data_IF_057384949926
#
_entry.id   IF_057384949926
#
_cell.length_a   1.000
_cell.length_b   1.000
_cell.length_c   1.000
_cell.angle_alpha   90.00
_cell.angle_beta   90.00
_cell.angle_gamma   90.00
#
_symmetry.space_group_name_H-M   'P 1'
#
loop_
_entity.id
_entity.type
_entity.pdbx_description
1 polymer ?
#
# COMPACT_ATOMS: atom_id res chain seq x y z
N UNK A 1 1.66 10.13 27.37
CA UNK A 1 3.07 9.56 27.56
C UNK A 1 3.49 9.30 26.33
N UNK A 2 4.12 10.44 26.19
CA UNK A 2 4.70 9.85 24.79
C UNK A 2 6.19 8.95 24.78
N UNK A 3 6.20 7.90 24.03
CA UNK A 3 7.34 7.12 23.83
C UNK A 3 8.21 8.08 23.16
N UNK A 4 9.39 8.21 24.05
CA UNK A 4 10.84 8.93 23.95
C UNK A 4 11.62 7.79 23.81
N UNK A 5 12.01 7.45 22.15
CA UNK A 5 12.69 6.92 21.79
C UNK A 5 13.38 7.27 20.76
N UNK A 6 14.70 7.32 21.04
CA UNK A 6 15.45 7.98 20.57
C UNK A 6 15.96 9.43 20.37
N UNK A 7 17.01 10.42 19.82
CA UNK A 7 17.27 11.81 19.15
C UNK A 7 16.82 11.31 17.45
N UNK A 8 16.31 12.52 17.01
CA UNK A 8 15.97 12.69 15.62
C UNK A 8 17.71 12.42 15.05
N UNK A 9 18.14 11.32 14.46
CA UNK A 9 19.04 11.40 13.22
C UNK A 9 18.81 11.60 11.90
N UNK A 10 19.53 12.30 11.03
CA UNK A 10 19.80 11.97 9.50
C UNK A 10 19.14 10.82 9.12
N UNK A 11 19.88 9.96 9.71
CA UNK A 11 19.90 8.45 9.30
C UNK A 11 17.83 7.76 9.53
N UNK A 12 17.76 8.78 10.65
CA UNK A 12 16.20 7.93 11.12
C UNK A 12 15.10 8.51 10.34
N UNK A 13 15.60 9.99 9.67
CA UNK A 13 14.69 11.08 8.65
C UNK A 13 14.11 9.86 7.24
N UNK A 14 15.50 9.41 6.77
CA UNK A 14 15.63 8.77 5.52
C UNK A 14 15.28 7.15 5.94
N UNK A 15 15.07 6.60 6.99
CA UNK A 15 14.43 5.23 7.53
C UNK A 15 13.00 5.62 7.36
N UNK A 16 12.40 6.17 7.97
CA UNK A 16 11.76 6.60 7.79
C UNK A 16 11.11 7.04 6.13
N UNK A 17 11.47 7.95 5.54
CA UNK A 17 10.59 7.99 4.47
C UNK A 17 10.82 6.47 3.59
N UNK A 18 12.04 5.85 3.65
CA UNK A 18 11.94 4.30 2.94
C UNK A 18 10.48 3.58 3.47
N UNK A 19 10.46 3.46 4.79
CA UNK A 19 9.27 3.14 5.25
C UNK A 19 8.13 3.58 4.83
N UNK A 20 7.80 5.01 4.72
CA UNK A 20 7.10 5.55 3.90
C UNK A 20 6.92 4.75 2.58
N UNK A 21 7.91 4.57 1.96
CA UNK A 21 7.57 4.23 0.45
C UNK A 21 7.16 2.41 0.36
N UNK A 22 7.64 1.63 1.05
CA UNK A 22 7.06 0.52 1.69
C UNK A 22 5.67 0.76 1.47
N UNK A 23 4.86 1.39 2.71
CA UNK A 23 3.71 1.63 3.00
C UNK A 23 3.24 1.97 1.98
N UNK A 24 3.40 2.95 1.19
CA UNK A 24 2.89 2.81 -0.29
C UNK A 24 2.81 2.42 -1.26
N UNK A 25 3.59 1.50 -1.49
CA UNK A 25 3.76 0.28 -2.04
C UNK A 25 2.96 -0.95 -1.90
N UNK A 26 2.12 -0.89 -0.61
CA UNK A 26 1.06 -1.70 -0.21
C UNK A 26 -0.08 -0.98 -0.03
N UNK A 27 -0.41 0.11 -0.13
CA UNK A 27 -1.42 0.52 -0.26
C UNK A 27 -2.25 1.17 -1.53
N UNK A 28 -1.71 0.47 -2.45
CA UNK A 28 -3.01 0.42 -3.54
C UNK A 28 -3.74 -0.49 -3.93
N UNK A 29 -3.85 -1.38 -2.93
CA UNK A 29 -4.71 -2.40 -2.92
C UNK A 29 -6.22 -2.45 -3.31
N UNK A 30 -7.05 -1.42 -3.72
CA UNK A 30 -7.54 -1.17 -4.27
C UNK A 30 -8.13 -0.97 -5.60
N UNK A 31 -7.09 -0.76 -6.38
CA UNK A 31 -6.86 -0.91 -7.72
C UNK A 31 -6.66 -2.43 -8.21
N UNK A 32 -6.67 -2.99 -7.69
CA UNK A 32 -6.33 -4.61 -7.63
C UNK A 32 -7.78 -5.74 -7.86
N UNK A 33 -8.84 -4.72 -7.45
CA UNK A 33 -9.89 -5.45 -7.67
C UNK A 33 -10.21 -6.27 -9.02
N UNK A 34 -9.67 -5.96 -9.94
CA UNK A 34 -10.01 -7.04 -11.36
C UNK A 34 -9.19 -7.99 -11.20
N UNK A 35 -7.84 -8.34 -9.96
CA UNK A 35 -7.24 -9.70 -9.94
C UNK A 35 -8.72 -10.33 -9.18
N UNK A 36 -9.30 -10.27 -8.42
CA UNK A 36 -10.13 -11.03 -7.71
C UNK A 36 -11.91 -11.27 -8.13
N UNK A 37 -11.84 -9.70 -8.87
CA UNK A 37 -12.97 -9.89 -9.38
C UNK A 37 -14.43 -10.80 -9.70
N UNK A 38 -13.31 -11.54 -10.21
CA UNK A 38 -14.51 -12.74 -11.36
C UNK A 38 -14.64 -13.68 -10.69
N UNK A 39 -13.57 -13.98 -9.57
CA UNK A 39 -13.71 -15.29 -8.54
C UNK A 39 -14.83 -14.99 -7.87
N UNK A 40 -15.18 -13.65 -7.05
CA UNK A 40 -15.90 -12.83 -6.28
C UNK A 40 -17.34 -13.31 -6.78
N UNK A 41 -17.43 -12.69 -7.74
CA UNK A 41 -18.31 -12.70 -8.89
C UNK A 41 -19.07 -14.07 -9.20
N UNK A 42 -18.37 -15.34 -9.97
CA UNK A 42 -18.64 -16.39 -9.86
C UNK A 42 -19.08 -17.08 -8.09
N UNK A 43 -18.72 -17.08 -7.23
CA UNK A 43 -18.83 -17.58 -5.75
C UNK A 43 -19.95 -16.91 -5.11
N UNK A 44 -20.48 -15.93 -5.21
CA UNK A 44 -21.21 -14.80 -4.42
C UNK A 44 -22.56 -14.86 -5.90
N UNK A 45 -22.47 -15.42 -7.04
CA UNK A 45 -23.72 -15.92 -8.13
C UNK A 45 -24.16 -13.99 -8.78
N UNK A 46 -23.28 -13.53 -8.82
CA UNK A 46 -23.19 -11.58 -9.09
C UNK A 46 -23.86 -11.64 -10.44
N UNK A 47 -24.38 -10.64 -11.00
CA UNK A 47 -24.42 -10.02 -12.13
C UNK A 47 -23.38 -9.15 -12.48
N UNK A 48 -22.89 -9.20 -13.92
CA UNK A 48 -21.78 -7.52 -13.95
C UNK A 48 -22.39 -6.62 -13.55
N UNK A 49 -23.75 -6.04 -13.52
CA UNK A 49 -24.27 -5.27 -12.86
C UNK A 49 -23.70 -5.09 -11.66
N UNK A 50 -23.72 -6.10 -10.84
CA UNK A 50 -23.87 -6.09 -9.21
C UNK A 50 -22.37 -5.84 -9.34
N UNK A 51 -21.69 -6.72 -9.58
CA UNK A 51 -20.20 -6.56 -9.85
C UNK A 51 -19.71 -5.07 -9.85
N UNK A 52 -19.74 -4.53 -11.29
CA UNK A 52 -19.52 -3.29 -11.23
C UNK A 52 -19.90 -1.78 -10.19
N UNK A 53 -21.16 -2.25 -9.76
CA UNK A 53 -21.73 -1.65 -8.14
C UNK A 53 -20.88 -2.04 -6.75
N UNK A 54 -20.33 -3.14 -7.03
CA UNK A 54 -19.31 -3.38 -5.71
C UNK A 54 -17.98 -2.73 -5.99
N UNK A 55 -17.77 -2.72 -7.27
CA UNK A 55 -16.12 -2.24 -7.67
C UNK A 55 -16.43 -0.84 -7.20
N UNK A 56 -17.67 0.46 -7.57
CA UNK A 56 -18.35 1.55 -7.30
C UNK A 56 -18.15 1.74 -5.45
N UNK A 57 -18.79 0.90 -5.03
CA UNK A 57 -19.06 0.76 -3.34
C UNK A 57 -17.66 1.02 -2.72
N UNK A 58 -16.80 0.19 -3.26
CA UNK A 58 -15.26 0.28 -2.64
C UNK A 58 -14.39 1.61 -2.93
N UNK A 59 -14.92 1.93 -4.48
CA UNK A 59 -14.45 3.19 -4.07
C UNK A 59 -15.15 4.87 -3.83
N UNK A 60 -16.68 4.42 -3.52
CA UNK A 60 -17.52 5.06 -2.29
C UNK A 60 -16.45 4.97 -1.24
N UNK A 61 -15.84 4.28 -0.47
CA UNK A 61 -15.18 4.00 0.90
C UNK A 61 -14.07 5.07 0.62
N UNK A 62 -13.41 5.51 0.05
CA UNK A 62 -12.24 6.26 -0.48
C UNK A 62 -12.82 7.90 -0.21
N UNK A 63 -14.43 8.33 -0.58
CA UNK A 63 -14.85 9.10 -0.12
C UNK A 63 -14.46 9.73 1.55
N UNK A 64 -14.70 8.74 2.34
CA UNK A 64 -14.75 8.74 3.60
C UNK A 64 -13.74 8.93 4.52
N UNK A 65 -12.50 9.02 3.57
CA UNK A 65 -11.04 9.65 3.20
C UNK A 65 -10.88 11.20 4.17
N UNK A 66 -11.92 12.06 4.25
CA UNK A 66 -11.95 13.36 4.60
C UNK A 66 -11.36 13.00 5.97
N UNK A 67 -12.31 12.04 6.86
CA UNK A 67 -12.10 11.77 8.43
C UNK A 67 -10.44 11.31 8.49
N UNK A 68 -9.85 10.61 7.72
CA UNK A 68 -8.47 10.35 7.67
C UNK A 68 -7.80 11.98 7.88
N UNK A 69 -8.30 12.61 6.68
CA UNK A 69 -7.44 14.18 7.09
C UNK A 69 -8.03 15.13 8.03
N UNK A 70 -9.15 14.74 8.59
CA UNK A 70 -9.43 15.52 9.82
C UNK A 70 -8.70 14.85 10.98
N UNK A 71 -8.38 13.82 11.35
CA UNK A 71 -7.90 12.57 12.35
C UNK A 71 -6.08 13.03 12.16
N UNK A 72 -6.06 13.24 11.17
CA UNK A 72 -4.16 13.60 10.81
C UNK A 72 -4.04 14.88 11.77
N UNK A 73 -4.64 15.78 11.94
CA UNK A 73 -4.56 16.84 12.67
C UNK A 73 -5.01 16.78 13.95
N UNK A 74 -5.42 15.61 15.01
CA UNK A 74 -5.47 15.17 16.00
C UNK A 74 -4.72 14.04 16.70
N UNK A 75 -4.47 13.16 15.62
CA UNK A 75 -4.04 11.92 16.31
C UNK A 75 -2.68 11.66 15.83
N UNK A 76 -1.41 10.56 16.57
CA UNK A 76 -0.38 10.89 15.97
C UNK A 76 -0.54 9.86 15.26
N UNK A 77 0.77 9.47 14.07
CA UNK A 77 0.51 9.13 12.72
C UNK A 77 0.71 7.50 13.41
N UNK A 78 1.18 6.97 13.94
CA UNK A 78 1.06 5.41 14.36
C UNK A 78 -0.23 5.23 14.99
N UNK A 79 -1.36 6.28 14.94
CA UNK A 79 -2.86 5.77 15.56
C UNK A 79 -3.76 5.75 14.04
N UNK A 80 -2.95 6.54 12.91
CA UNK A 80 -3.71 6.75 11.46
C UNK A 80 -3.43 5.41 10.76
N UNK A 81 -2.26 4.79 10.86
CA UNK A 81 -1.69 3.96 10.50
C UNK A 81 -2.21 2.57 11.27
N UNK A 82 -3.01 2.49 12.44
CA UNK A 82 -3.23 1.35 12.96
C UNK A 82 -4.65 1.64 12.20
N UNK A 83 -5.25 2.70 12.87
CA UNK A 83 -6.60 2.32 11.98
C UNK A 83 -6.67 2.23 10.60
N UNK A 84 -6.31 2.10 9.35
CA UNK A 84 -5.60 1.82 8.38
C UNK A 84 -6.11 1.03 8.14
N UNK A 85 -4.60 0.00 8.67
CA UNK A 85 -4.52 -1.39 8.64
C UNK A 85 -5.40 -2.07 9.26
N UNK A 86 -6.42 -1.32 10.43
CA UNK A 86 -7.08 -2.18 10.30
C UNK A 86 -8.38 -2.61 9.79
N UNK A 87 -8.81 -1.63 9.26
CA UNK A 87 -9.73 -1.38 8.10
C UNK A 87 -9.48 -2.49 7.17
N UNK A 88 -7.82 -2.01 6.65
CA UNK A 88 -7.60 -3.30 5.58
C UNK A 88 -7.80 -4.61 5.60
N UNK A 89 -7.18 -5.27 6.91
CA UNK A 89 -7.20 -6.04 7.21
C UNK A 89 -8.73 -6.88 7.63
N UNK A 90 -9.41 -6.55 8.00
CA UNK A 90 -10.55 -6.45 8.27
C UNK A 90 -11.27 -6.40 6.67
N UNK A 91 -11.44 -5.60 5.87
CA UNK A 91 -11.76 -5.25 4.54
C UNK A 91 -11.70 -6.12 3.77
N UNK A 92 -10.26 -6.96 3.57
CA UNK A 92 -9.92 -7.69 2.89
C UNK A 92 -9.82 -8.82 2.87
N UNK A 93 -9.77 -9.39 4.79
CA UNK A 93 -9.90 -10.65 5.47
C UNK A 93 -11.24 -11.45 5.16
N UNK A 94 -12.02 -10.53 5.11
CA UNK A 94 -13.44 -10.83 4.84
C UNK A 94 -13.62 -11.30 3.56
N UNK A 95 -13.23 -10.73 2.67
CA UNK A 95 -13.28 -11.08 1.08
C UNK A 95 -12.26 -12.47 0.85
N UNK A 96 -11.19 -12.14 1.66
CA UNK A 96 -10.15 -13.44 1.37
C UNK A 96 -11.28 -14.79 1.91
N UNK A 97 -11.76 -14.74 3.02
CA UNK A 97 -12.68 -15.97 3.94
C UNK A 97 -13.88 -16.48 3.08
N UNK A 98 -14.87 -15.32 2.21
CA UNK A 98 -15.78 -15.68 1.44
C UNK A 98 -14.86 -16.36 0.05
N UNK A 99 -14.00 -15.71 -0.66
CA UNK A 99 -13.36 -16.10 -1.69
C UNK A 99 -12.63 -17.91 -1.57
N UNK A 100 -11.91 -17.95 -0.29
CA UNK A 100 -11.28 -19.35 -0.14
C UNK A 100 -12.65 -20.41 0.15
N UNK A 101 -13.83 -20.02 0.65
CA UNK A 101 -14.60 -20.72 0.85
C UNK A 101 -14.89 -20.93 2.72
N UNK A 102 -14.41 -20.37 2.98
CA UNK A 102 -14.26 -20.64 4.63
C UNK A 102 -15.57 -20.33 5.70
N UNK A 103 -16.01 -19.39 4.70
CA UNK A 103 -17.47 -18.89 5.20
C UNK A 103 -18.69 -18.82 4.40
N UNK A 104 -19.40 -18.74 4.23
CA UNK A 104 -20.61 -19.22 3.20
C UNK A 104 -20.64 -17.73 2.74
N UNK A 105 -21.22 -17.16 1.21
CA UNK A 105 -21.10 -16.05 0.94
C UNK A 105 -21.96 -15.02 1.22
N UNK A 106 -21.44 -13.98 2.07
CA UNK A 106 -22.28 -13.15 2.62
C UNK A 106 -23.09 -12.62 1.68
N UNK A 107 -24.18 -11.31 2.08
CA UNK A 107 -25.15 -10.91 1.46
C UNK A 107 -24.72 -9.66 0.70
N UNK A 108 -25.10 -9.50 -0.20
CA UNK A 108 -25.04 -7.96 -1.14
C UNK A 108 -24.60 -6.72 -0.74
N UNK A 109 -25.10 -6.57 0.41
CA UNK A 109 -25.15 -5.28 1.18
C UNK A 109 -24.20 -5.34 2.33
N UNK A 110 -23.74 -6.43 2.66
CA UNK A 110 -22.45 -6.87 3.72
C UNK A 110 -21.29 -6.64 3.04
N UNK A 111 -21.13 -7.46 2.05
CA UNK A 111 -19.97 -7.42 1.25
C UNK A 111 -19.78 -6.32 0.61
N UNK A 112 -20.79 -5.33 0.29
CA UNK A 112 -20.48 -3.93 -0.06
C UNK A 112 -19.87 -3.34 1.56
N UNK A 113 -20.41 -3.62 2.26
CA UNK A 113 -19.45 -2.84 3.68
C UNK A 113 -18.08 -2.94 3.49
N UNK A 114 -17.79 -4.33 3.02
CA UNK A 114 -16.43 -5.00 3.41
C UNK A 114 -15.31 -4.13 2.29
N UNK A 115 -16.29 -4.16 1.06
CA UNK A 115 -15.25 -3.53 0.59
C UNK A 115 -15.36 -1.89 0.37
N UNK A 116 -16.44 -0.99 1.04
CA UNK A 116 -15.93 0.36 1.22
C UNK A 116 -15.06 0.41 2.40
N UNK A 117 -14.91 -0.57 3.71
CA UNK A 117 -14.19 -0.64 4.56
C UNK A 117 -12.66 -0.68 3.70
N UNK A 118 -12.73 -2.28 2.98
CA UNK A 118 -10.89 -2.42 2.70
C UNK A 118 -10.95 -1.25 1.49
N UNK A 119 -11.76 0.42 0.97
CA UNK A 119 -11.89 0.84 0.24
C UNK A 119 -10.64 1.88 0.90
N UNK A 120 -11.65 2.44 2.54
CA UNK A 120 -11.58 3.43 3.03
C UNK A 120 -10.02 3.54 3.92
N UNK A 121 -9.55 2.03 3.69
CA UNK A 121 -7.77 1.87 4.60
C UNK A 121 -6.51 2.58 3.93
N UNK A 122 -7.09 2.67 2.77
CA UNK A 122 -6.26 2.84 1.69
C UNK A 122 -5.87 4.46 1.82
N UNK A 123 -7.14 5.16 2.37
CA UNK A 123 -7.08 6.62 2.57
C UNK A 123 -6.46 6.74 3.34
N UNK A 124 -6.86 5.83 4.83
CA UNK A 124 -5.67 6.41 6.17
C UNK A 124 -4.82 5.70 5.79
N UNK A 125 -3.81 5.22 5.22
CA UNK A 125 -2.85 4.68 5.29
C UNK A 125 -1.83 6.04 4.27
N UNK A 126 -2.66 6.27 3.08
CA UNK A 126 -2.26 7.79 2.28
C UNK A 126 -1.63 8.68 3.37
N UNK A 127 -3.03 8.99 3.73
CA UNK A 127 -3.10 10.32 4.62
C UNK A 127 -1.68 10.63 5.68
N UNK A 128 -1.86 9.19 6.90
CA UNK A 128 -1.01 9.29 7.57
C UNK A 128 0.62 9.42 7.24
N UNK A 129 0.85 8.76 5.94
CA UNK A 129 2.17 9.01 5.29
C UNK A 129 2.27 9.91 4.79
N UNK A 130 1.56 10.49 3.97
CA UNK A 130 1.71 11.94 3.30
C UNK A 130 1.80 13.16 4.80
N UNK A 131 1.10 12.93 4.91
CA UNK A 131 1.01 14.24 6.42
C UNK A 131 2.29 14.24 6.90
N UNK A 132 2.71 12.63 7.62
CA UNK A 132 4.00 12.88 8.19
C UNK A 132 5.23 13.21 6.84
N UNK A 133 5.41 12.58 6.03
CA UNK A 133 6.54 13.20 4.93
C UNK A 133 6.46 14.17 4.52
N UNK A 134 5.46 15.28 4.49
CA UNK A 134 5.20 16.65 4.35
C UNK A 134 5.78 17.71 5.71
N UNK A 135 5.44 16.67 6.88
CA UNK A 135 6.09 17.72 7.86
C UNK A 135 7.39 17.30 8.07
N UNK A 136 7.81 16.46 7.64
CA UNK A 136 9.38 15.83 7.90
C UNK A 136 9.92 16.92 6.65
N UNK A 137 9.37 16.68 5.28
CA UNK A 137 10.58 17.43 4.06
C UNK A 137 9.26 18.55 3.78
N UNK A 138 9.45 19.40 4.15
CA UNK A 138 8.77 20.86 4.02
C UNK A 138 8.71 21.31 3.14
N UNK A 139 10.48 21.31 2.68
CA UNK A 139 11.19 22.44 1.11
C UNK A 139 11.11 21.57 0.08
N UNK A 140 10.93 20.06 0.00
CA UNK A 140 10.98 19.26 -1.12
C UNK A 140 9.62 18.34 -0.99
N UNK A 141 8.44 19.06 -0.81
CA UNK A 141 6.89 18.42 -0.95
C UNK A 141 6.75 17.88 -2.18
N UNK A 142 7.28 17.86 -3.33
CA UNK A 142 6.97 18.05 -4.27
C UNK A 142 7.89 16.43 -5.32
N UNK A 143 8.95 16.22 -4.87
CA UNK A 143 9.58 14.70 -5.12
C UNK A 143 9.17 14.02 -4.44
N UNK A 144 8.96 14.37 -3.03
CA UNK A 144 8.18 13.15 -1.89
C UNK A 144 7.19 12.69 -2.56
N UNK A 145 5.99 13.49 -2.87
CA UNK A 145 4.68 13.41 -3.35
C UNK A 145 4.53 12.20 -4.14
N UNK A 146 5.02 13.20 -5.37
CA UNK A 146 5.80 12.51 -6.89
C UNK A 146 6.11 10.49 -6.61
N UNK A 147 7.33 10.45 -5.76
CA UNK A 147 7.81 8.70 -5.39
C UNK A 147 6.66 8.41 -4.59
N UNK A 148 5.91 8.67 -3.58
CA UNK A 148 4.93 8.27 -2.99
C UNK A 148 3.69 7.60 -3.37
N UNK A 149 3.14 8.52 -4.74
CA UNK A 149 2.40 8.35 -5.38
C UNK A 149 2.89 7.15 -6.52
N UNK A 150 3.52 7.19 -6.62
CA UNK A 150 4.34 6.40 -8.12
C UNK A 150 3.99 5.23 -7.44
N UNK A 151 4.91 5.04 -6.14
CA UNK A 151 4.35 3.39 -5.07
C UNK A 151 3.17 3.24 -5.07
N UNK A 152 2.37 4.01 -5.14
CA UNK A 152 0.83 3.54 -4.99
C UNK A 152 0.34 3.28 -5.89
N UNK A 153 0.62 3.87 -7.59
CA UNK A 153 0.36 3.22 -8.47
C UNK A 153 1.19 2.08 -9.07
N UNK A 154 2.10 1.59 -8.16
CA UNK A 154 2.84 0.40 -8.75
C UNK A 154 2.40 -0.77 -7.58
N UNK A 155 1.93 -0.48 -6.78
CA UNK A 155 1.00 -1.78 -5.50
C UNK A 155 0.55 -2.35 -6.56
N UNK A 156 0.00 -2.34 -7.43
CA UNK A 156 -0.94 -3.83 -8.27
C UNK A 156 -0.24 -4.52 -8.80
N UNK A 157 0.59 -4.00 -9.58
CA UNK A 157 1.92 -4.95 -10.48
C UNK A 157 2.78 -5.53 -9.46
N UNK A 158 3.63 -4.65 -8.45
CA UNK A 158 3.77 -5.92 -7.78
C UNK A 158 3.06 -7.17 -6.97
N UNK A 159 1.86 -6.43 -6.59
CA UNK A 159 1.03 -7.77 -6.30
C UNK A 159 0.68 -8.89 -6.91
N UNK A 160 0.10 -8.68 -8.42
CA UNK A 160 0.25 -9.07 -9.54
C UNK A 160 0.79 -9.99 -9.84
N UNK A 161 2.16 -9.51 -9.87
CA UNK A 161 3.67 -10.42 -9.84
C UNK A 161 3.85 -10.89 -8.99
N UNK A 162 4.16 -10.93 -8.02
CA UNK A 162 4.02 -12.18 -6.72
C UNK A 162 2.89 -12.99 -6.55
N UNK A 163 2.22 -12.60 -7.04
CA UNK A 163 1.11 -13.93 -6.70
C UNK A 163 0.70 -14.41 -7.93
N UNK A 164 1.62 -14.06 -9.10
CA UNK A 164 1.47 -14.61 -10.39
C UNK A 164 2.29 -15.92 -10.41
N UNK A 165 4.07 -15.47 -9.49
CA UNK A 165 4.71 -16.17 -9.75
C UNK A 165 5.19 -16.95 -8.21
N UNK A 166 4.54 -16.66 -7.16
CA UNK A 166 4.60 -17.54 -5.81
C UNK A 166 3.03 -18.59 -5.68
N UNK A 167 1.93 -18.43 -6.39
CA UNK A 167 0.84 -18.69 -5.94
C UNK A 167 -0.05 -18.75 -7.37
N UNK A 168 0.67 -18.65 -8.53
CA UNK A 168 0.09 -19.38 -9.79
C UNK A 168 -1.48 -19.06 -10.19
N UNK A 169 -1.40 -16.76 -9.74
CA UNK A 169 -2.59 -16.20 -9.79
C UNK A 169 -4.09 -16.75 -9.28
N UNK A 170 -3.68 -17.36 -7.62
CA UNK A 170 -4.77 -17.96 -7.16
C UNK A 170 -5.77 -16.68 -6.45
N UNK A 171 -6.88 -15.80 -6.50
CA UNK A 171 -7.65 -15.01 -6.21
C UNK A 171 -7.42 -15.17 -4.66
N UNK A 172 -7.80 -16.19 -3.94
CA UNK A 172 -7.79 -16.28 -2.48
C UNK A 172 -6.59 -16.01 -1.96
N UNK A 173 -5.65 -16.66 -2.83
CA UNK A 173 -3.89 -16.02 -2.09
C UNK A 173 -3.76 -14.73 -2.23
N UNK A 174 -3.75 -14.28 -3.55
CA UNK A 174 -4.39 -12.62 -3.53
C UNK A 174 -4.82 -12.02 -2.84
N UNK A 175 -5.93 -12.27 -2.11
CA UNK A 175 -6.66 -11.71 -1.27
C UNK A 175 -5.88 -11.95 -0.08
N UNK A 176 -5.42 -12.70 -0.03
CA UNK A 176 -4.25 -13.42 1.88
C UNK A 176 -3.37 -12.14 1.34
N UNK A 177 -2.20 -12.18 0.84
CA UNK A 177 -1.14 -11.22 0.37
C UNK A 177 -1.98 -9.59 0.89
N UNK A 178 -3.21 -9.29 0.14
CA UNK A 178 -3.75 -8.06 0.52
C UNK A 178 -3.98 -7.61 2.17
N UNK A 179 -3.95 -8.96 2.50
CA UNK A 179 -4.90 -8.64 4.45
C UNK A 179 -3.24 -9.11 4.56
N UNK A 180 -2.55 -9.51 4.73
CA UNK A 180 -1.15 -9.76 5.77
C UNK A 180 -0.06 -8.96 5.34
N UNK A 181 -0.05 -8.67 4.38
CA UNK A 181 0.77 -7.75 3.73
C UNK A 181 1.32 -6.37 4.16
N UNK A 182 0.06 -5.70 3.33
CA UNK A 182 -0.17 -4.49 4.16
C UNK A 182 -0.21 -3.89 5.85
N UNK A 183 -0.70 -5.04 6.66
CA UNK A 183 -0.98 -5.74 8.22
C UNK A 183 0.66 -5.25 8.30
N UNK A 184 1.33 -6.37 7.91
CA UNK A 184 2.78 -6.26 8.61
C UNK A 184 3.46 -4.94 8.22
N UNK A 185 3.94 -4.43 7.08
CA UNK A 185 3.93 -3.28 7.08
C UNK A 185 4.10 -2.16 7.61
N UNK A 186 2.66 -2.12 8.12
CA UNK A 186 1.66 -1.11 8.69
C UNK A 186 2.45 -1.16 10.58
N UNK A 187 2.72 -2.14 10.84
CA UNK A 187 3.21 -2.65 12.38
C UNK A 187 4.83 -2.30 12.20
N UNK A 188 5.12 -2.62 11.50
CA UNK A 188 6.63 -1.77 10.97
C UNK A 188 6.73 -0.35 10.87
N UNK A 189 5.94 0.13 10.02
CA UNK A 189 6.22 1.30 10.10
C UNK A 189 5.36 2.08 11.05
N UNK A 190 4.87 1.98 11.72
CA UNK A 190 4.37 2.95 13.67
C UNK A 190 5.83 2.54 14.21
N UNK A 191 6.94 2.13 13.77
CA UNK A 191 8.22 2.05 14.73
C UNK A 191 8.91 3.02 13.92
N UNK A 192 8.95 3.07 12.58
CA UNK A 192 10.10 3.73 11.91
C UNK A 192 9.96 4.85 11.44
N UNK A 193 8.39 5.02 11.34
CA UNK A 193 7.73 6.15 10.34
C UNK A 193 7.55 6.93 11.34
N UNK A 194 8.26 8.06 11.94
CA UNK A 194 8.00 9.01 12.83
C UNK A 194 8.18 10.91 12.34
N UNK A 195 7.73 11.95 13.14
CA UNK A 195 7.85 12.71 12.75
C UNK A 195 9.58 13.63 13.12
N UNK A 196 10.22 14.30 12.27
CA UNK A 196 11.25 14.22 12.40
C UNK A 196 11.31 15.92 12.01
N UNK A 197 12.49 17.12 13.09
CA UNK A 197 12.47 18.04 12.27
C UNK A 197 12.62 18.08 10.85
N UNK A 198 12.01 19.15 9.98
CA UNK A 198 12.80 19.45 8.73
C UNK A 198 13.83 20.02 8.64
N UNK A 199 14.80 20.43 7.58
CA UNK A 199 16.06 20.67 7.00
C UNK A 199 15.85 21.96 7.65
N UNK A 200 16.93 22.32 8.57
CA UNK A 200 16.99 23.85 8.94
C UNK A 200 18.27 24.45 8.00
N UNK A 201 19.74 23.72 7.62
CA UNK A 201 20.34 24.10 6.94
C UNK A 201 20.30 23.67 5.28
N UNK A 202 21.27 25.06 4.93
CA UNK A 202 21.16 24.59 3.11
C UNK A 202 21.95 23.39 2.50
N UNK A 203 23.20 22.74 3.57
CA UNK A 203 23.62 21.54 3.05
C UNK A 203 22.43 20.67 3.59
N UNK A 204 21.96 20.17 4.44
CA UNK A 204 20.68 19.61 4.39
C UNK A 204 19.99 19.21 3.81
N UNK A 205 19.37 20.51 2.95
CA UNK A 205 18.54 20.50 1.75
C UNK A 205 18.88 20.28 0.42
N UNK A 206 20.27 20.19 0.77
CA UNK A 206 21.18 19.43 -0.83
C UNK A 206 21.29 18.19 -0.80
N UNK A 207 21.35 17.47 0.35
CA UNK A 207 21.60 16.25 1.12
C UNK A 207 20.33 15.69 0.67
N UNK A 208 19.16 16.04 1.28
CA UNK A 208 17.63 15.60 0.85
C UNK A 208 17.28 14.99 -0.71
N UNK A 209 17.87 16.71 -1.25
CA UNK A 209 17.39 16.71 -2.59
C UNK A 209 18.26 15.28 -3.48
N UNK A 210 19.70 15.34 -2.98
CA UNK A 210 20.66 13.86 -3.74
C UNK A 210 19.83 12.44 -2.93
N UNK A 211 19.64 12.84 -2.13
CA UNK A 211 18.71 11.44 -1.61
C UNK A 211 17.98 11.14 -2.27
N UNK A 212 16.73 11.96 -2.70
CA UNK A 212 15.31 11.84 -3.48
C UNK A 212 15.79 11.53 -4.81
N UNK A 213 16.97 12.28 -5.27
CA UNK A 213 16.95 12.09 -6.87
C UNK A 213 17.50 10.25 -6.80
N UNK A 214 18.41 9.98 -5.56
CA UNK A 214 18.76 8.63 -6.00
C UNK A 214 17.41 7.62 -5.98
N UNK A 215 16.70 7.78 -4.81
CA UNK A 215 15.36 6.88 -4.42
C UNK A 215 14.81 7.18 -5.73
N UNK A 216 14.75 8.33 -6.55
CA UNK A 216 14.12 8.00 -7.84
C UNK A 216 14.60 7.35 -8.57
N UNK A 217 15.43 7.68 -8.74
CA UNK A 217 16.26 6.23 -10.07
C UNK A 217 15.99 4.98 -10.13
N UNK A 218 16.42 4.60 -8.81
CA UNK A 218 15.71 3.26 -8.01
C UNK A 218 14.02 2.70 -8.10
N UNK A 219 13.70 3.80 -7.92
CA UNK A 219 12.28 3.84 -8.51
C UNK A 219 11.45 3.81 -9.62
N UNK A 220 12.07 4.71 -10.78
CA UNK A 220 12.02 3.96 -12.09
C UNK A 220 12.49 2.87 -12.42
N UNK A 221 13.71 2.56 -11.94
CA UNK A 221 14.20 0.92 -12.03
C UNK A 221 13.07 -0.13 -11.87
N UNK A 222 12.75 -0.12 -10.98
CA UNK A 222 11.55 -0.56 -10.02
C UNK A 222 10.36 -0.90 -11.23
N UNK A 223 10.23 0.51 -11.26
CA UNK A 223 8.87 0.53 -12.48
C UNK A 223 9.44 0.15 -13.91
N UNK A 224 10.40 0.24 -14.20
CA UNK A 224 10.69 -0.48 -15.63
C UNK A 224 11.24 -2.05 -15.90
N UNK A 225 11.53 -2.80 -14.12
CA UNK A 225 11.69 -4.21 -14.33
C UNK A 225 10.14 -4.76 -13.80
N UNK A 226 9.32 -3.96 -13.75
CA UNK A 226 7.63 -4.62 -13.38
C UNK A 226 7.23 -4.56 -14.18
N UNK A 227 7.62 -3.51 -15.17
CA UNK A 227 6.82 -3.94 -16.64
C UNK A 227 7.37 -4.41 -17.95
N UNK A 228 8.93 -4.43 -17.72
CA UNK A 228 9.61 -5.59 -18.41
C UNK A 228 8.71 -6.98 -18.29
N UNK A 229 8.72 -7.64 -16.95
CA UNK A 229 7.67 -8.26 -16.38
C UNK A 229 6.57 -8.76 -16.99
N UNK A 230 5.67 -8.10 -16.97
CA UNK A 230 4.25 -7.62 -17.17
C UNK A 230 4.00 -7.81 -19.22
N UNK A 231 5.37 -7.29 -19.65
CA UNK A 231 4.95 -7.31 -21.50
C UNK A 231 5.35 -8.58 -21.89
N UNK A 232 6.57 -8.62 -21.16
CA UNK A 232 7.29 -10.57 -21.61
C UNK A 232 6.49 -11.78 -21.35
N UNK A 233 4.92 -11.57 -20.84
CA UNK A 233 3.72 -12.41 -20.90
C UNK A 233 3.79 -13.98 -19.76
N UNK A 234 3.93 -14.89 -20.21
CA UNK A 234 3.71 -16.08 -19.56
C UNK A 234 5.15 -16.96 -19.35
N UNK A 235 5.85 -16.73 -18.09
CA UNK A 235 6.75 -17.03 -17.66
C UNK A 235 7.17 -18.11 -17.06
N UNK A 236 8.43 -19.16 -17.14
CA UNK A 236 8.07 -20.39 -16.46
C UNK A 236 8.18 -20.00 -15.29
N UNK A 237 7.90 -21.59 -13.97
CA UNK A 237 7.88 -20.28 -12.58
C UNK A 237 9.21 -20.59 -11.84
N UNK A 238 10.06 -21.32 -12.32
CA UNK A 238 11.44 -20.64 -11.67
C UNK A 238 11.56 -19.02 -12.49
N UNK A 239 11.78 -18.78 -13.44
CA UNK A 239 11.82 -17.32 -13.92
C UNK A 239 10.94 -16.47 -12.55
N UNK A 240 9.64 -16.15 -12.95
CA UNK A 240 9.05 -16.00 -11.75
C UNK A 240 9.40 -15.73 -10.68
N UNK A 241 9.93 -16.96 -9.87
CA UNK A 241 10.59 -16.93 -8.82
C UNK A 241 11.63 -16.04 -8.60
N UNK A 242 12.66 -16.38 -9.80
CA UNK A 242 13.88 -15.38 -9.52
C UNK A 242 14.06 -14.09 -9.78
N UNK A 243 12.77 -13.64 -10.34
CA UNK A 243 11.70 -12.57 -10.65
C UNK A 243 11.53 -11.39 -9.37
N UNK A 244 10.56 -12.05 -8.29
CA UNK A 244 9.83 -12.06 -7.21
C UNK A 244 10.99 -12.10 -6.35
N UNK A 245 12.33 -13.06 -6.09
CA UNK A 245 13.34 -12.65 -5.78
C UNK A 245 13.68 -11.34 -5.54
N UNK A 246 14.03 -11.22 -6.62
CA UNK A 246 15.09 -9.55 -7.63
C UNK A 246 13.92 -8.56 -6.74
N UNK A 247 12.83 -8.42 -7.03
CA UNK A 247 11.92 -7.53 -6.75
C UNK A 247 11.80 -7.38 -5.40
N UNK A 248 12.16 -8.24 -4.32
CA UNK A 248 11.99 -8.18 -3.23
C UNK A 248 13.36 -7.68 -2.45
N UNK A 249 14.40 -8.03 -3.12
CA UNK A 249 15.48 -7.32 -3.28
C UNK A 249 15.81 -5.84 -3.26
N UNK A 250 15.24 -5.83 -4.54
CA UNK A 250 14.93 -4.37 -5.25
C UNK A 250 14.08 -3.02 -4.03
N UNK A 251 13.48 -4.04 -3.46
CA UNK A 251 12.27 -3.52 -2.61
C UNK A 251 12.64 -3.11 -1.29
N UNK A 252 13.77 -4.32 -0.69
CA UNK A 252 14.55 -4.04 0.31
C UNK A 252 15.74 -3.26 0.60
N UNK A 253 16.26 -2.91 -0.83
CA UNK A 253 17.70 -1.73 -1.19
C UNK A 253 17.19 -0.33 -1.06
N UNK A 254 16.09 -0.12 -1.28
CA UNK A 254 15.32 1.71 -1.07
C UNK A 254 15.89 1.60 0.50
#
# INVERSE_FOLDING_TARGET
MGLKLSPPTPAGKFLGFITAVWVQAVSGNNYSFSNYSDALKSIMSLTQLQLNSLSVAKDVGKCFGILAGLASDRLPTPAILLIGSIEGFIGYGVQWLVVSHHINPLPYWAMSIFLCIGGNSTTWLNTAVMVTCFRNFRKNRGPVSGILKGFVGLTTAIFSDLCSALFADDPAKFLLMLTIIPFIVCLAAIFFLREIPPASTAAEETEEANYFSVINVDSVIIAIYLLAFDVTGTHGRLFSQIFSAGLLVLLAEE
#
